data_IF_612797427452
#
_entry.id   IF_612797427452
#
_cell.length_a   1.000
_cell.length_b   1.000
_cell.length_c   1.000
_cell.angle_alpha   90.00
_cell.angle_beta   90.00
_cell.angle_gamma   90.00
#
_symmetry.space_group_name_H-M   'P 1'
#
loop_
_entity.id
_entity.type
_entity.pdbx_description
1 polymer ?
#
# COMPACT_ATOMS: atom_id res chain seq x y z
N UNK A 1 -17.59 14.19 -4.07
CA UNK A 1 -17.28 12.46 -4.41
C UNK A 1 -17.50 12.12 -2.91
N UNK A 2 -17.55 10.90 -2.68
CA UNK A 2 -17.61 10.28 -1.40
C UNK A 2 -16.56 8.90 -1.07
N UNK A 3 -15.83 9.09 0.00
CA UNK A 3 -14.69 8.20 0.51
C UNK A 3 -15.40 7.21 2.02
N UNK A 4 -16.74 6.78 1.67
CA UNK A 4 -17.09 6.24 3.17
C UNK A 4 -16.63 5.50 3.88
N UNK A 5 -15.32 4.30 2.92
CA UNK A 5 -14.79 3.53 3.78
C UNK A 5 -13.66 3.21 2.81
N UNK A 6 -12.50 3.19 3.84
CA UNK A 6 -11.20 2.40 3.57
C UNK A 6 -11.05 1.21 4.06
N UNK A 7 -10.33 0.13 3.26
CA UNK A 7 -10.46 -1.18 3.54
C UNK A 7 -8.85 -2.07 3.51
N UNK A 8 -7.97 -1.39 2.79
CA UNK A 8 -6.98 -1.74 2.32
C UNK A 8 -5.26 -0.75 3.03
N UNK A 9 -5.03 -1.63 3.55
CA UNK A 9 -3.87 -0.35 4.86
C UNK A 9 -2.61 -1.33 4.25
N UNK A 10 -1.13 -0.91 5.21
CA UNK A 10 0.32 -1.27 4.96
C UNK A 10 0.63 -2.07 3.36
N UNK A 11 0.39 -1.39 2.75
CA UNK A 11 -0.09 -2.21 1.60
C UNK A 11 1.43 -2.12 0.47
N UNK A 12 2.49 -1.68 1.33
CA UNK A 12 4.02 -1.63 0.30
C UNK A 12 5.02 -2.17 1.08
N UNK A 13 6.25 -2.25 0.43
CA UNK A 13 7.47 -2.84 1.21
C UNK A 13 8.26 -2.58 -0.34
N UNK A 14 9.77 -2.84 0.65
CA UNK A 14 10.93 -2.65 0.24
C UNK A 14 11.14 -4.30 0.17
N UNK A 15 11.61 -4.42 -1.45
CA UNK A 15 12.22 -6.09 -1.33
C UNK A 15 13.91 -5.79 -1.85
N UNK A 16 15.02 -6.57 -1.31
CA UNK A 16 16.22 -6.77 -1.36
C UNK A 16 16.80 -8.06 -2.15
N UNK A 17 17.58 -8.18 -3.00
CA UNK A 17 18.00 -9.25 -3.06
C UNK A 17 19.78 -9.45 -3.39
N UNK A 18 19.94 -10.31 -3.21
CA UNK A 18 21.47 -10.96 -3.45
C UNK A 18 22.64 -10.22 -2.32
N UNK A 19 22.00 -9.20 -1.30
CA UNK A 19 22.54 -8.22 0.06
C UNK A 19 21.26 -8.47 1.24
N UNK A 20 21.75 -8.56 2.41
CA UNK A 20 20.42 -8.54 3.19
C UNK A 20 20.93 -6.97 3.65
N UNK A 21 19.10 -6.38 3.98
CA UNK A 21 18.90 -5.56 4.28
C UNK A 21 17.46 -5.34 5.70
N UNK A 22 18.00 -4.46 6.58
CA UNK A 22 17.25 -4.14 7.53
C UNK A 22 16.07 -3.07 7.67
N UNK A 23 16.82 -1.87 7.49
CA UNK A 23 16.50 -0.75 7.15
C UNK A 23 16.77 0.10 6.33
N UNK A 24 16.58 1.14 6.13
CA UNK A 24 16.43 2.10 5.43
C UNK A 24 18.67 2.15 4.90
N UNK A 25 19.21 2.52 6.09
CA UNK A 25 20.23 2.92 5.94
C UNK A 25 21.46 1.41 5.46
N UNK A 26 20.69 0.24 5.10
CA UNK A 26 21.32 -1.13 4.45
C UNK A 26 20.75 -0.39 3.00
N UNK A 27 20.29 0.20 2.52
CA UNK A 27 19.80 0.17 1.03
C UNK A 27 20.43 2.05 0.93
N UNK A 28 21.22 2.65 1.49
CA UNK A 28 21.70 3.90 0.70
C UNK A 28 22.75 3.74 -0.33
N UNK A 29 22.93 4.38 -1.26
CA UNK A 29 23.52 4.38 -2.24
C UNK A 29 23.13 3.21 -3.25
N UNK A 30 22.17 2.21 -3.18
CA UNK A 30 21.69 1.33 -3.99
C UNK A 30 20.31 2.31 -5.11
N UNK A 31 20.35 1.58 -5.91
CA UNK A 31 18.82 1.70 -7.06
C UNK A 31 17.71 1.91 -6.54
N UNK A 32 16.94 2.15 -6.44
CA UNK A 32 15.62 2.02 -6.00
C UNK A 32 14.47 2.37 -7.15
N UNK A 33 14.10 0.87 -7.18
CA UNK A 33 13.07 0.54 -8.77
C UNK A 33 11.79 1.14 -7.86
N UNK A 34 11.03 2.23 -8.23
CA UNK A 34 9.56 2.66 -7.62
C UNK A 34 8.68 2.95 -8.62
N UNK A 35 7.80 2.48 -8.24
CA UNK A 35 6.65 2.57 -8.88
C UNK A 35 6.01 3.87 -9.19
N UNK A 36 5.25 4.07 -10.80
CA UNK A 36 4.96 5.28 -10.77
C UNK A 36 6.15 6.38 -11.32
N UNK A 37 5.95 7.94 -11.06
CA UNK A 37 6.50 8.61 -11.14
C UNK A 37 7.15 9.56 -9.89
N UNK A 38 7.94 10.53 -10.18
CA UNK A 38 8.47 11.09 -9.25
C UNK A 38 8.31 11.51 -8.45
N UNK A 39 6.92 12.33 -8.80
CA UNK A 39 5.95 13.38 -7.66
C UNK A 39 4.53 12.43 -7.24
N UNK A 40 4.71 10.91 -7.65
CA UNK A 40 3.49 10.05 -7.30
C UNK A 40 3.71 9.77 -5.58
N UNK A 41 2.60 9.44 -4.79
CA UNK A 41 2.52 8.95 -3.82
C UNK A 41 3.72 8.48 -3.16
N UNK A 42 3.97 7.13 -4.21
CA UNK A 42 4.67 5.78 -3.44
C UNK A 42 6.53 6.76 -3.61
N UNK A 43 6.83 7.19 -4.23
CA UNK A 43 8.08 7.88 -4.25
C UNK A 43 8.25 9.64 -3.09
N UNK A 44 7.38 10.21 -2.63
CA UNK A 44 7.41 11.04 -1.72
C UNK A 44 6.86 10.55 -0.57
N UNK A 45 6.12 9.50 -0.24
CA UNK A 45 5.87 8.90 0.99
C UNK A 45 7.71 8.14 1.38
N UNK A 46 8.25 7.50 0.25
CA UNK A 46 9.60 6.60 0.21
C UNK A 46 10.51 8.20 0.78
N UNK A 47 10.46 9.21 0.11
CA UNK A 47 11.53 10.28 0.38
C UNK A 47 11.15 11.07 2.07
N UNK A 48 10.33 11.07 2.47
CA UNK A 48 9.54 11.02 3.64
C UNK A 48 9.95 10.47 4.95
N UNK A 49 9.66 8.76 4.55
CA UNK A 49 10.63 7.92 5.23
C UNK A 49 11.62 7.99 5.84
N UNK A 50 12.76 8.20 4.41
CA UNK A 50 14.01 8.31 4.63
C UNK A 50 15.07 9.76 5.18
N UNK A 51 13.82 11.10 4.83
CA UNK A 51 13.82 12.01 6.12
C UNK A 51 14.06 11.95 7.02
N UNK A 52 12.48 11.82 8.07
CA UNK A 52 12.15 11.54 9.35
C UNK A 52 12.85 10.52 9.84
N UNK A 53 13.39 9.46 9.41
CA UNK A 53 14.95 8.27 9.73
C UNK A 53 15.84 9.28 9.95
N UNK A 54 16.06 10.10 9.80
CA UNK A 54 17.22 11.26 9.86
C UNK A 54 18.39 11.25 8.65
N UNK A 55 18.03 9.97 7.66
CA UNK A 55 18.60 9.85 6.64
C UNK A 55 19.07 11.33 5.38
N UNK A 56 19.70 11.20 4.35
CA UNK A 56 19.23 12.33 3.18
C UNK A 56 19.01 11.95 1.98
N UNK A 57 17.88 12.19 1.15
CA UNK A 57 17.33 11.94 0.32
C UNK A 57 18.71 11.81 -0.96
N UNK A 58 19.31 12.46 -0.97
CA UNK A 58 20.67 12.50 -2.22
C UNK A 58 21.75 11.16 -1.66
N UNK A 59 21.49 10.73 -0.87
CA UNK A 59 22.26 9.48 -0.92
C UNK A 59 21.45 8.01 -1.27
N UNK A 60 20.68 8.70 -2.05
CA UNK A 60 19.35 7.20 -2.50
C UNK A 60 19.14 7.45 -4.09
N UNK A 61 19.47 6.49 -4.66
CA UNK A 61 19.25 6.63 -5.90
C UNK A 61 17.93 6.61 -6.80
N UNK A 62 16.77 7.07 -7.25
CA UNK A 62 15.64 6.37 -7.66
C UNK A 62 15.76 6.58 -9.26
N UNK A 63 14.84 5.52 -9.35
CA UNK A 63 14.67 5.05 -10.95
C UNK A 63 13.02 4.90 -11.35
N UNK A 64 12.46 5.42 -12.32
CA UNK A 64 11.12 5.90 -12.34
C UNK A 64 10.42 4.56 -13.79
N UNK A 65 9.80 3.77 -13.83
CA UNK A 65 9.43 3.06 -15.12
C UNK A 65 9.09 4.04 -16.04
N UNK A 66 9.34 3.61 -17.45
CA UNK A 66 8.44 4.38 -18.38
C UNK A 66 7.64 3.33 -19.50
N UNK A 67 6.64 4.38 -19.71
CA UNK A 67 6.19 5.42 -19.50
C UNK A 67 5.44 5.75 -18.07
N UNK A 68 5.35 4.28 -17.18
CA UNK A 68 5.09 4.48 -15.90
C UNK A 68 5.49 3.30 -15.11
N UNK A 69 6.14 3.71 -14.34
CA UNK A 69 6.52 2.34 -13.19
C UNK A 69 5.97 1.35 -12.53
N UNK A 70 5.81 0.39 -13.38
CA UNK A 70 4.15 -0.57 -13.06
C UNK A 70 4.88 -1.47 -12.20
N UNK A 71 3.94 -1.64 -11.01
CA UNK A 71 4.56 -2.61 -10.18
C UNK A 71 4.81 -4.06 -11.02
N UNK A 72 4.17 -4.19 -11.95
CA UNK A 72 4.54 -6.07 -12.49
C UNK A 72 5.44 -5.64 -13.37
N UNK A 73 6.03 -5.23 -13.76
CA UNK A 73 7.50 -5.07 -14.54
C UNK A 73 8.33 -4.87 -13.37
N UNK A 74 8.47 -3.67 -12.84
CA UNK A 74 9.18 -4.18 -11.42
C UNK A 74 9.45 -5.01 -10.84
N UNK A 75 8.35 -6.25 -10.41
CA UNK A 75 8.38 -7.40 -9.66
C UNK A 75 9.30 -8.81 -10.66
N UNK A 76 9.07 -7.99 -12.38
CA UNK A 76 9.68 -9.11 -13.35
C UNK A 76 11.14 -8.96 -13.37
N UNK A 77 11.30 -7.65 -13.17
CA UNK A 77 12.88 -7.24 -13.01
C UNK A 77 13.29 -7.75 -11.84
N UNK A 78 12.92 -7.64 -10.44
CA UNK A 78 13.60 -8.12 -9.28
C UNK A 78 13.94 -9.62 -9.46
N UNK A 79 12.46 -10.38 -9.54
CA UNK A 79 12.92 -11.97 -10.03
C UNK A 79 13.44 -12.28 -11.02
N UNK A 80 13.93 -11.60 -12.27
CA UNK A 80 14.95 -11.83 -13.22
C UNK A 80 16.64 -11.44 -12.78
N UNK A 81 16.23 -10.71 -12.13
CA UNK A 81 17.55 -10.01 -11.15
C UNK A 81 18.26 -9.00 -11.85
N UNK A 82 17.44 -8.27 -12.56
CA UNK A 82 17.50 -6.70 -13.50
C UNK A 82 17.56 -5.50 -12.78
N UNK A 83 16.65 -5.96 -11.15
CA UNK A 83 16.66 -5.07 -10.17
C UNK A 83 17.08 -5.84 -9.16
N UNK A 84 18.07 -5.00 -8.34
CA UNK A 84 18.04 -5.76 -6.84
C UNK A 84 17.52 -4.98 -5.54
N UNK A 85 16.85 -4.29 -5.49
CA UNK A 85 16.25 -3.18 -4.51
C UNK A 85 15.03 -2.53 -5.24
N UNK A 86 13.62 -2.91 -4.83
CA UNK A 86 12.58 -2.60 -5.62
C UNK A 86 11.57 -2.14 -4.40
N UNK A 87 10.55 -1.41 -4.68
CA UNK A 87 9.63 -1.01 -4.08
C UNK A 87 8.49 -1.30 -4.51
N UNK A 88 7.64 -2.66 -4.05
CA UNK A 88 6.41 -3.18 -4.54
C UNK A 88 5.46 -2.96 -3.19
N UNK A 89 3.96 -3.20 -4.22
CA UNK A 89 3.08 -3.87 -3.25
C UNK A 89 2.19 -4.67 -3.14
N UNK A 90 1.83 -5.12 -2.22
CA UNK A 90 0.51 -6.32 -2.65
C UNK A 90 -0.69 -5.79 -3.62
N UNK A 91 -0.40 -7.33 -4.32
CA UNK A 91 -0.06 -8.32 -4.54
C UNK A 91 0.80 -8.83 -5.07
N UNK A 92 1.38 -8.11 -5.72
CA UNK A 92 3.07 -7.94 -6.29
C UNK A 92 4.05 -8.54 -5.66
N UNK A 93 4.04 -8.02 -4.66
CA UNK A 93 5.42 -8.47 -3.18
C UNK A 93 5.44 -9.70 -2.83
N UNK A 94 4.28 -10.08 -2.68
CA UNK A 94 4.23 -11.75 -2.15
C UNK A 94 4.09 -12.46 -3.40
N UNK A 95 4.19 -12.45 -4.27
CA UNK A 95 4.47 -13.13 -5.98
C UNK A 95 5.97 -13.06 -5.65
N UNK A 96 6.85 -11.92 -5.81
CA UNK A 96 8.05 -11.65 -6.04
C UNK A 96 9.01 -12.65 -4.76
N UNK A 97 8.11 -12.52 -3.57
CA UNK A 97 8.61 -13.25 -2.10
C UNK A 97 8.33 -14.61 -2.33
N UNK A 98 7.46 -15.20 -3.17
CA UNK A 98 6.68 -16.56 -3.19
C UNK A 98 7.85 -17.38 -4.08
N UNK A 99 8.04 -16.22 -5.33
CA UNK A 99 8.83 -17.15 -6.47
C UNK A 99 10.61 -16.58 -6.20
N UNK A 100 10.72 -16.00 -5.18
CA UNK A 100 12.38 -16.40 -4.68
C UNK A 100 12.15 -17.21 -3.78
N UNK A 101 11.95 -17.91 -2.98
CA UNK A 101 11.37 -18.45 -1.98
C UNK A 101 11.50 -20.11 -2.65
N UNK A 102 10.43 -20.40 -3.78
CA UNK A 102 10.31 -21.36 -4.32
C UNK A 102 11.67 -21.53 -5.12
N UNK A 103 12.62 -20.75 -5.43
CA UNK A 103 14.26 -21.23 -5.97
C UNK A 103 15.05 -20.88 -5.03
N UNK A 104 14.74 -20.90 -3.77
CA UNK A 104 15.55 -20.84 -2.92
C UNK A 104 16.88 -19.81 -2.17
N UNK A 105 16.21 -19.13 -3.57
CA UNK A 105 17.77 -17.27 -2.96
C UNK A 105 16.69 -16.77 -1.97
N UNK A 106 18.10 -16.20 -1.20
CA UNK A 106 17.55 -15.45 -0.03
C UNK A 106 16.93 -14.12 -0.38
N UNK A 107 15.87 -12.99 0.04
CA UNK A 107 15.62 -11.48 0.15
C UNK A 107 15.52 -11.41 1.21
N UNK A 108 15.23 -9.94 1.32
CA UNK A 108 15.15 -9.30 2.52
C UNK A 108 13.75 -8.42 2.32
N UNK A 109 13.12 -7.54 3.19
CA UNK A 109 11.98 -7.07 3.15
C UNK A 109 11.87 -6.54 4.05
N UNK A 110 11.66 -4.77 3.62
CA UNK A 110 11.81 -3.70 4.84
C UNK A 110 10.34 -3.27 5.05
N UNK A 111 9.69 -2.85 5.50
CA UNK A 111 8.22 -2.80 5.94
C UNK A 111 7.41 -1.47 6.08
N UNK A 112 7.17 -0.34 5.09
CA UNK A 112 6.75 0.58 5.19
C UNK A 112 6.04 0.77 6.35
N UNK A 113 5.52 0.00 6.92
CA UNK A 113 4.36 0.33 8.33
C UNK A 113 5.44 0.25 9.39
N UNK A 114 6.56 -0.51 9.66
CA UNK A 114 6.85 -0.49 10.61
C UNK A 114 8.10 0.97 10.58
N UNK A 115 8.77 1.06 9.25
CA UNK A 115 9.25 2.80 9.42
C UNK A 115 8.13 3.87 9.78
N UNK A 116 7.17 3.72 9.39
CA UNK A 116 6.12 4.54 9.53
C UNK A 116 5.80 5.04 10.73
N UNK A 117 5.32 3.93 11.48
CA UNK A 117 5.36 3.88 13.21
C UNK A 117 6.16 4.23 13.97
N UNK A 118 7.77 4.36 13.63
CA UNK A 118 8.87 4.52 14.49
C UNK A 118 8.95 5.58 14.22
N UNK A 119 8.23 6.78 13.07
CA UNK A 119 8.18 7.93 12.81
C UNK A 119 7.13 8.54 13.39
N UNK A 120 5.88 8.09 13.48
CA UNK A 120 4.79 8.45 13.56
C UNK A 120 4.10 7.73 15.12
N UNK A 121 4.29 7.31 15.73
CA UNK A 121 4.10 6.82 16.58
C UNK A 121 2.62 6.36 17.26
N UNK A 122 1.96 5.27 17.59
CA UNK A 122 0.59 5.32 18.03
C UNK A 122 -0.85 5.49 16.63
N UNK A 123 0.23 5.86 15.38
CA UNK A 123 -0.43 6.21 14.29
C UNK A 123 -1.57 4.45 13.96
N UNK A 124 -0.75 3.65 13.50
CA UNK A 124 -1.67 2.16 13.33
C UNK A 124 -1.05 1.77 12.28
N UNK A 125 -2.04 1.64 11.50
CA UNK A 125 -1.86 0.61 10.02
C UNK A 125 -2.33 1.97 9.05
N UNK A 126 -1.25 2.40 8.28
CA UNK A 126 -0.95 2.78 6.95
C UNK A 126 -2.53 3.14 6.22
N UNK A 127 -2.99 4.16 5.92
CA UNK A 127 -4.21 3.89 4.70
C UNK A 127 -3.68 3.70 3.25
N UNK A 128 -4.23 2.86 2.71
CA UNK A 128 -3.85 2.87 1.29
C UNK A 128 -5.35 3.52 0.36
N UNK A 129 -6.18 2.17 0.53
CA UNK A 129 -7.30 2.47 -0.58
C UNK A 129 -8.79 2.26 0.25
N UNK A 130 -9.66 2.92 -0.37
CA UNK A 130 -10.93 2.77 -0.31
C UNK A 130 -11.76 2.66 -1.14
N UNK A 131 -13.21 2.58 -1.26
CA UNK A 131 -14.39 2.86 -1.82
C UNK A 131 -14.34 4.44 -2.38
N UNK A 132 -14.39 4.75 -3.54
CA UNK A 132 -15.18 6.23 -3.99
C UNK A 132 -16.37 5.94 -4.74
N UNK A 133 -17.42 7.01 -4.05
CA UNK A 133 -18.36 6.97 -4.73
C UNK A 133 -18.81 8.42 -5.65
N UNK A 134 -19.49 8.55 -6.82
CA UNK A 134 -19.38 9.64 -7.46
C UNK A 134 -20.59 10.76 -6.15
N UNK A 135 -20.56 11.85 -5.87
CA UNK A 135 -21.16 12.26 -4.75
C UNK A 135 -22.58 12.43 -5.32
N UNK A 136 -23.27 12.67 -6.63
CA UNK A 136 -23.95 12.70 -6.82
C UNK A 136 -25.18 11.08 -6.95
N UNK A 137 -24.57 10.28 -7.78
CA UNK A 137 -25.28 8.70 -7.15
C UNK A 137 -25.44 8.28 -5.69
N UNK A 138 -24.48 8.31 -4.56
CA UNK A 138 -24.49 8.13 -3.59
C UNK A 138 -25.43 8.78 -2.78
N UNK A 139 -26.16 10.52 -2.91
CA UNK A 139 -27.35 11.17 -2.79
C UNK A 139 -28.35 10.73 -3.01
N UNK A 140 -28.49 10.08 -5.22
CA UNK A 140 -29.94 9.71 -5.38
C UNK A 140 -30.16 8.51 -4.91
N UNK A 141 -29.39 7.54 -4.53
CA UNK A 141 -29.19 6.28 -4.09
C UNK A 141 -28.75 5.55 -3.06
N UNK A 142 -29.29 6.17 -1.34
CA UNK A 142 -28.82 6.19 -0.31
C UNK A 142 -29.15 4.49 -0.25
N UNK A 143 -30.24 3.81 -0.17
CA UNK A 143 -30.73 2.23 0.06
C UNK A 143 -29.54 1.58 -0.73
N UNK A 144 -29.00 1.69 -1.43
CA UNK A 144 -28.39 0.73 -2.37
C UNK A 144 -27.22 1.03 -2.19
N UNK A 145 -26.23 2.43 -1.84
CA UNK A 145 -24.90 2.55 -1.43
C UNK A 145 -25.23 2.18 0.16
N UNK A 146 -25.78 2.04 0.95
CA UNK A 146 -26.13 1.20 2.26
C UNK A 146 -26.01 -0.43 2.39
N UNK A 147 -26.97 -0.71 1.02
CA UNK A 147 -26.48 -2.45 0.48
C UNK A 147 -25.29 -2.70 0.44
N UNK A 148 -24.65 -1.93 -0.64
CA UNK A 148 -23.32 -1.99 -1.31
C UNK A 148 -21.96 -2.10 0.05
N UNK A 149 -22.00 -0.96 0.80
CA UNK A 149 -21.15 -1.00 1.65
C UNK A 149 -21.35 -2.20 2.88
N UNK A 150 -22.43 -2.60 3.13
CA UNK A 150 -23.02 -3.88 4.17
C UNK A 150 -22.02 -5.02 3.27
N UNK A 151 -22.22 -5.11 2.24
CA UNK A 151 -21.85 -6.20 1.25
C UNK A 151 -20.49 -6.35 1.22
N UNK A 152 -19.81 -5.41 0.85
CA UNK A 152 -18.53 -4.63 1.07
C UNK A 152 -17.59 -5.43 2.21
N UNK A 153 -18.28 -4.86 3.51
CA UNK A 153 -17.74 -5.25 4.85
C UNK A 153 -17.83 -7.39 5.00
N UNK A 154 -18.72 -7.32 4.49
CA UNK A 154 -19.32 -8.69 4.83
C UNK A 154 -18.44 -9.60 3.77
N UNK A 155 -18.03 -8.94 2.38
CA UNK A 155 -17.02 -9.47 1.68
C UNK A 155 -15.45 -9.36 2.07
N UNK A 156 -15.32 -8.51 2.89
CA UNK A 156 -13.88 -8.59 3.47
C UNK A 156 -13.70 -9.39 4.81
N UNK A 157 -14.54 -9.11 5.62
CA UNK A 157 -14.67 -10.49 6.63
C UNK A 157 -14.59 -11.54 6.50
N UNK A 158 -15.11 -12.18 5.23
CA UNK A 158 -15.61 -13.56 4.43
C UNK A 158 -13.91 -13.97 4.17
N UNK A 159 -13.05 -13.10 3.10
CA UNK A 159 -11.81 -12.91 2.78
C UNK A 159 -11.23 -13.65 3.77
N UNK A 160 -10.83 -12.76 4.90
CA UNK A 160 -9.99 -12.57 6.47
C UNK A 160 -10.32 -14.07 6.90
N UNK A 161 -11.84 -14.42 6.86
CA UNK A 161 -11.78 -15.99 7.79
C UNK A 161 -11.36 -16.75 6.22
N UNK A 162 -11.75 -16.73 5.51
CA UNK A 162 -11.64 -18.09 4.10
C UNK A 162 -10.77 -18.15 3.94
N UNK A 163 -9.18 -17.79 3.64
CA UNK A 163 -7.87 -17.30 2.58
C UNK A 163 -7.69 -18.09 1.61
N UNK A 164 -7.77 -19.36 1.99
CA UNK A 164 -7.42 -20.55 1.07
C UNK A 164 -8.76 -20.39 0.27
N UNK A 165 -9.97 -20.68 0.97
CA UNK A 165 -11.47 -20.59 -0.53
C UNK A 165 -11.18 -19.63 -0.82
N UNK A 166 -11.09 -18.25 -0.76
CA UNK A 166 -10.30 -16.66 -1.14
C UNK A 166 -9.86 -16.76 -2.37
N UNK A 167 -8.50 -17.71 -2.45
CA UNK A 167 -7.41 -17.81 -3.07
C UNK A 167 -7.94 -18.43 -4.42
N UNK A 168 -8.71 -19.72 -3.99
CA UNK A 168 -9.13 -20.41 -5.25
C UNK A 168 -10.22 -19.56 -5.77
N UNK A 169 -10.82 -19.29 -5.42
CA UNK A 169 -12.21 -18.72 -5.80
C UNK A 169 -11.44 -17.19 -6.76
N UNK A 170 -10.43 -16.71 -6.62
CA UNK A 170 -9.58 -15.61 -7.29
C UNK A 170 -8.71 -16.48 -8.64
N UNK A 171 -8.83 -17.32 -8.61
CA UNK A 171 -7.75 -18.18 -9.20
C UNK A 171 -7.94 -17.59 -11.39
N UNK A 172 -8.73 -17.69 -11.53
CA UNK A 172 -9.18 -16.69 -12.88
C UNK A 172 -9.12 -15.54 -12.97
N UNK A 173 -9.33 -14.69 -12.39
CA UNK A 173 -9.34 -13.43 -12.00
C UNK A 173 -7.65 -13.03 -11.67
N UNK A 174 -7.07 -13.63 -10.69
CA UNK A 174 -5.57 -13.32 -10.82
C UNK A 174 -4.71 -13.74 -11.82
N UNK A 175 -4.99 -15.23 -12.35
CA UNK A 175 -4.27 -15.94 -12.87
C UNK A 175 -3.00 -16.48 -12.15
N UNK A 176 -2.48 -16.17 -10.94
CA UNK A 176 -2.07 -17.07 -9.92
C UNK A 176 -1.78 -18.42 -9.65
N UNK A 177 -0.45 -19.23 -9.10
CA UNK A 177 -0.99 -20.26 -8.23
C UNK A 177 -1.43 -19.66 -6.92
N UNK A 178 -2.33 -20.87 -6.74
CA UNK A 178 -3.18 -20.61 -5.06
C UNK A 178 -2.24 -20.49 -4.18
N UNK A 179 -0.90 -21.16 -3.39
CA UNK A 179 -0.35 -20.48 -2.64
C UNK A 179 0.19 -19.35 -2.85
N UNK A 180 0.35 -18.65 -4.05
CA UNK A 180 0.90 -17.41 -3.51
C UNK A 180 -0.35 -16.07 -3.67
N UNK A 181 -1.22 -16.40 -4.06
CA UNK A 181 -2.46 -15.61 -3.30
C UNK A 181 -2.97 -15.85 -2.21
N UNK A 182 -2.41 -17.68 -1.46
CA UNK A 182 -2.95 -17.27 0.11
C UNK A 182 -1.99 -16.31 1.09
N UNK A 183 0.03 -16.64 -0.15
CA UNK A 183 0.75 -15.72 0.82
C UNK A 183 0.47 -13.97 0.86
N UNK A 184 0.01 -13.45 -0.20
CA UNK A 184 -0.70 -12.77 -0.13
C UNK A 184 -1.92 -12.27 0.68
N UNK A 185 -3.07 -13.14 0.70
CA UNK A 185 -4.00 -12.76 1.76
C UNK A 185 -3.19 -12.95 3.49
N UNK A 186 -2.45 -13.77 3.50
CA UNK A 186 -1.52 -13.93 4.60
C UNK A 186 -0.88 -12.35 4.93
N UNK A 187 -0.50 -11.82 4.46
CA UNK A 187 0.29 -10.17 4.77
C UNK A 187 -0.04 -9.36 4.52
N UNK A 188 -1.18 -8.87 3.46
CA UNK A 188 -2.44 -7.87 3.33
C UNK A 188 -3.28 -7.48 4.70
N UNK A 189 -3.35 -6.39 4.43
CA UNK A 189 -4.34 -5.85 5.83
C UNK A 189 -5.51 -5.19 5.43
N UNK A 190 -6.50 -6.44 5.52
CA UNK A 190 -8.07 -5.51 4.52
C UNK A 190 -8.58 -5.89 6.58
N UNK A 191 -9.00 -4.21 6.47
CA UNK A 191 -9.61 -4.06 7.22
C UNK A 191 -10.89 -2.49 7.42
N UNK A 192 -12.42 -3.50 7.16
CA UNK A 192 -12.98 -2.22 7.02
C UNK A 192 -13.28 -0.93 7.72
N UNK A 193 -12.82 -0.18 7.57
CA UNK A 193 -13.31 1.15 8.39
C UNK A 193 -14.02 2.28 7.82
N UNK A 194 -14.74 2.79 8.48
CA UNK A 194 -15.67 3.61 8.27
C UNK A 194 -15.96 4.73 9.25
N UNK A 195 -17.59 6.16 9.02
CA UNK A 195 -17.68 6.61 10.21
C UNK A 195 -16.77 7.51 10.72
N UNK A 196 -16.93 7.52 12.03
CA UNK A 196 -16.14 9.01 12.86
C UNK A 196 -14.81 8.49 13.05
N UNK A 197 -14.49 7.06 12.92
CA UNK A 197 -13.18 6.31 12.94
C UNK A 197 -12.52 6.41 11.67
N UNK A 198 -12.58 6.34 10.68
CA UNK A 198 -12.50 6.55 9.43
C UNK A 198 -11.89 8.25 9.30
N UNK A 199 -13.15 9.03 9.56
CA UNK A 199 -12.49 10.74 9.47
C UNK A 199 -11.54 11.07 10.63
N UNK A 200 -11.02 10.30 11.84
CA UNK A 200 -10.51 11.12 12.53
C UNK A 200 -8.96 10.06 11.85
N UNK A 201 -9.17 8.80 11.67
CA UNK A 201 -7.76 8.53 11.16
C UNK A 201 -7.08 9.11 9.87
N UNK A 202 -7.99 9.25 8.73
CA UNK A 202 -7.77 10.10 7.75
C UNK A 202 -7.42 11.80 8.13
N UNK A 203 -8.02 12.59 8.76
CA UNK A 203 -7.25 13.95 9.30
C UNK A 203 -5.93 13.57 9.75
N UNK A 204 -5.92 12.79 10.84
CA UNK A 204 -4.30 12.19 11.13
C UNK A 204 -3.38 12.16 10.09
N UNK A 205 -3.97 11.62 9.32
CA UNK A 205 -3.26 11.20 8.22
C UNK A 205 -2.65 12.49 7.48
N UNK A 206 -3.38 13.18 6.98
CA UNK A 206 -3.54 14.56 6.35
C UNK A 206 -2.52 15.22 7.11
N UNK A 207 -3.05 15.55 8.19
CA UNK A 207 -2.03 16.88 9.02
C UNK A 207 -0.41 16.35 9.03
N UNK A 208 -0.20 15.22 9.00
CA UNK A 208 1.19 14.66 8.79
C UNK A 208 1.74 14.97 7.81
N UNK A 209 1.02 14.66 6.54
CA UNK A 209 1.32 14.76 5.04
C UNK A 209 1.83 16.20 5.06
N UNK A 210 0.90 17.07 5.72
CA UNK A 210 0.53 18.00 5.08
C UNK A 210 1.92 19.22 6.09
N UNK A 211 2.22 18.71 7.33
CA UNK A 211 2.93 19.25 8.09
C UNK A 211 4.33 19.05 7.81
N UNK A 212 4.66 17.99 7.01
CA UNK A 212 5.50 17.46 6.11
C UNK A 212 5.86 18.03 4.67
N UNK A 213 4.67 18.50 4.13
CA UNK A 213 4.97 19.49 2.77
C UNK A 213 4.81 18.21 1.58
N UNK A 214 3.98 17.18 2.17
CA UNK A 214 3.98 16.08 1.26
C UNK A 214 2.67 16.85 -0.05
N UNK A 215 1.87 16.86 0.63
CA UNK A 215 0.10 17.35 0.03
C UNK A 215 -0.12 18.73 0.70
N UNK A 216 -0.38 19.83 -0.31
CA UNK A 216 -0.76 20.49 -0.20
C UNK A 216 -2.27 20.75 -0.06
N UNK A 217 -3.07 20.16 0.99
CA UNK A 217 -4.60 20.35 1.66
C UNK A 217 -4.95 20.95 2.49
N UNK A 218 -6.36 21.63 2.77
CA UNK A 218 -7.13 22.30 3.75
C UNK A 218 -7.72 21.00 4.07
N UNK A 219 -7.39 20.85 5.23
CA UNK A 219 -8.23 19.97 6.29
C UNK A 219 -9.31 20.49 7.05
N UNK A 220 -10.31 21.12 6.09
CA UNK A 220 -11.60 21.62 7.19
C UNK A 220 -12.71 20.40 6.68
N UNK A 221 -14.07 21.12 7.18
CA UNK A 221 -14.93 20.41 7.19
C UNK A 221 -15.45 20.04 5.88
N UNK A 222 -15.15 21.02 4.91
CA UNK A 222 -15.65 20.66 3.69
C UNK A 222 -15.21 19.25 3.46
N UNK A 223 -13.39 19.34 3.23
CA UNK A 223 -12.46 18.28 3.01
C UNK A 223 -12.97 17.19 3.12
N UNK A 224 -13.33 17.30 5.10
CA UNK A 224 -13.16 15.61 6.17
C UNK A 224 -14.86 15.20 5.59
N UNK A 225 -15.73 15.35 5.18
CA UNK A 225 -17.15 15.73 4.57
C UNK A 225 -17.35 14.65 3.32
N UNK A 226 -16.17 14.13 2.25
CA UNK A 226 -15.77 13.69 1.65
C UNK A 226 -15.66 12.07 2.44
N UNK A 227 -15.16 12.00 3.59
CA UNK A 227 -15.31 10.63 4.11
C UNK A 227 -16.42 10.22 5.18
N UNK A 228 -17.47 11.02 4.88
CA UNK A 228 -18.88 10.25 5.36
C UNK A 228 -19.93 10.35 4.09
N UNK A 229 -20.59 9.14 3.90
CA UNK A 229 -21.56 9.28 3.28
C UNK A 229 -22.48 10.50 3.02
#
# INVERSE_FOLDING_TARGET
>A
MKIPAMFVWDNFVILTRGYKAQSLEDIKGKTIHTPLFEEAPPAKITKYLIEASGLDTADFNFVYGTPFGRPEKIYVDFVTGAADTVILREPEASYAIKTMQDRGEEISVISYNKIWNEINESFGSFPNAGIVLKGEFARKHPELIKVLLEELKASIDWVNENKTASAKLSYDMMRQPIDRVELFLDRVNFEYVAGDQLVEKVKAYFDILTAQGIVEAKIDEEFLSIFKL
#
